data_IF_932240295819
#
_entry.id   IF_932240295819
#
_cell.length_a   1.000
_cell.length_b   1.000
_cell.length_c   1.000
_cell.angle_alpha   90.00
_cell.angle_beta   90.00
_cell.angle_gamma   90.00
#
_symmetry.space_group_name_H-M   'P 1'
#
loop_
_entity.id
_entity.type
_entity.pdbx_description
1 polymer ?
#
# COMPACT_ATOMS: atom_id res chain seq x y z
N UNK A 1 8.45 -8.90 -4.85
CA UNK A 1 9.33 -8.82 -3.91
C UNK A 1 9.95 -7.47 -4.35
N UNK A 2 10.13 -7.20 -5.57
CA UNK A 2 10.35 -5.38 -6.31
C UNK A 2 9.42 -4.44 -5.65
N UNK A 3 8.22 -4.69 -5.80
CA UNK A 3 7.76 -3.40 -5.12
C UNK A 3 7.20 -2.94 -3.67
N UNK A 4 7.28 -4.47 -3.08
CA UNK A 4 7.60 -4.04 -1.38
C UNK A 4 8.76 -3.84 -1.01
N UNK A 5 10.01 -3.98 -1.96
CA UNK A 5 11.57 -3.30 -1.38
C UNK A 5 11.85 -2.16 -1.53
N UNK A 6 11.16 -1.63 -2.72
CA UNK A 6 11.38 -0.46 -3.77
C UNK A 6 11.25 0.66 -2.27
N UNK A 7 12.10 1.89 -1.87
CA UNK A 7 11.74 2.54 -0.62
C UNK A 7 10.70 3.72 -1.39
N UNK A 8 10.04 3.86 -2.47
CA UNK A 8 9.34 4.56 -3.05
C UNK A 8 8.15 3.85 -2.16
N UNK A 9 6.97 4.67 -1.75
CA UNK A 9 5.29 4.66 -1.65
C UNK A 9 5.13 3.92 -3.43
N UNK A 10 4.41 3.05 -3.80
CA UNK A 10 3.35 2.72 -4.48
C UNK A 10 1.87 2.60 -4.59
N UNK A 11 1.32 3.25 -5.27
CA UNK A 11 -0.33 3.33 -5.30
C UNK A 11 -0.47 2.89 -6.98
N UNK A 12 -1.66 1.87 -6.67
CA UNK A 12 -2.03 1.38 -7.81
C UNK A 12 -3.48 2.38 -8.31
N UNK A 13 -3.72 2.55 -9.64
CA UNK A 13 -4.99 3.34 -10.24
C UNK A 13 -5.60 1.61 -10.71
N UNK A 14 -6.80 1.55 -10.30
CA UNK A 14 -7.36 0.06 -10.51
C UNK A 14 -8.52 0.31 -11.57
N UNK A 15 -8.83 0.21 -12.68
CA UNK A 15 -10.38 0.34 -13.37
C UNK A 15 -10.13 -0.93 -14.36
N UNK A 16 -11.45 -1.74 -13.81
CA UNK A 16 -11.66 -2.79 -14.54
C UNK A 16 -11.23 -4.05 -14.31
N UNK A 17 -10.71 -5.29 -14.70
CA UNK A 17 -10.12 -6.47 -14.80
C UNK A 17 -8.91 -6.27 -13.92
N UNK A 18 -9.46 -7.19 -12.92
CA UNK A 18 -8.35 -7.28 -11.81
C UNK A 18 -7.82 -8.56 -11.43
N UNK A 19 -7.25 -9.48 -12.60
CA UNK A 19 -7.94 -11.19 -11.63
C UNK A 19 -6.02 -11.71 -12.33
N UNK A 20 -6.16 -12.94 -10.96
CA UNK A 20 -4.69 -13.73 -10.87
C UNK A 20 -3.86 -13.11 -10.93
N UNK A 21 -2.33 -13.31 -11.51
CA UNK A 21 -1.29 -12.08 -11.66
C UNK A 21 -1.68 -10.57 -11.33
N UNK A 22 -2.48 -9.74 -11.90
CA UNK A 22 -2.92 -8.44 -11.73
C UNK A 22 -3.51 -8.29 -10.38
N UNK A 23 -4.07 -9.17 -9.59
CA UNK A 23 -4.55 -9.13 -8.49
C UNK A 23 -3.37 -8.65 -7.35
N UNK A 24 -2.59 -10.21 -7.88
CA UNK A 24 -1.21 -10.20 -7.04
C UNK A 24 -0.20 -8.81 -7.08
N UNK A 25 -0.25 -8.00 -8.38
CA UNK A 25 0.70 -7.37 -8.36
C UNK A 25 -0.47 -5.76 -7.87
N UNK A 26 -1.79 -5.49 -8.10
CA UNK A 26 -2.28 -4.77 -7.00
C UNK A 26 -2.42 -4.81 -5.35
N UNK A 27 -2.63 -6.13 -4.91
CA UNK A 27 -2.34 -6.37 -3.56
C UNK A 27 -0.99 -6.02 -2.85
N UNK A 28 0.12 -5.64 -4.14
CA UNK A 28 1.58 -5.94 -3.83
C UNK A 28 2.03 -4.23 -3.54
N UNK A 29 1.47 -3.37 -3.72
CA UNK A 29 1.30 -2.15 -3.95
C UNK A 29 1.21 -1.50 -2.65
N UNK A 30 1.54 -0.38 -2.03
CA UNK A 30 0.98 0.22 -0.63
C UNK A 30 -0.85 0.61 -0.47
N UNK A 31 -1.22 1.25 -1.94
CA UNK A 31 -2.39 1.68 -1.62
C UNK A 31 -2.91 1.22 -3.09
N UNK A 32 -3.93 1.22 -3.34
CA UNK A 32 -4.91 1.01 -3.83
C UNK A 32 -6.02 1.84 -4.27
N UNK A 33 -6.75 2.58 -5.58
CA UNK A 33 -7.71 3.01 -5.70
C UNK A 33 -7.87 2.43 -6.72
N UNK A 34 -9.61 2.12 -6.99
CA UNK A 34 -10.49 1.55 -7.47
C UNK A 34 -11.47 2.14 -8.25
N UNK A 35 -12.29 1.84 -9.12
CA UNK A 35 -13.53 1.63 -9.55
C UNK A 35 -14.68 1.24 -8.98
N UNK A 36 -15.79 1.64 -9.04
CA UNK A 36 -16.81 0.31 -8.53
C UNK A 36 -17.55 -0.85 -9.48
N UNK A 37 -17.14 -0.54 -10.81
CA UNK A 37 -16.95 -1.58 -12.26
C UNK A 37 -15.86 -2.80 -11.68
N UNK A 38 -14.79 -2.39 -10.74
CA UNK A 38 -13.88 -3.18 -10.62
C UNK A 38 -13.89 -4.83 -10.66
N UNK A 39 -13.37 -5.67 -11.11
CA UNK A 39 -13.61 -6.87 -10.86
C UNK A 39 -12.41 -7.77 -10.23
N UNK A 40 -11.74 -7.58 -9.15
CA UNK A 40 -11.08 -8.63 -8.49
C UNK A 40 -11.03 -9.85 -8.36
N UNK A 41 -10.35 -10.67 -8.87
CA UNK A 41 -10.18 -12.41 -8.47
C UNK A 41 -9.10 -12.79 -8.38
N UNK A 42 -8.89 -14.30 -7.94
CA UNK A 42 -7.64 -15.10 -7.42
C UNK A 42 -7.81 -16.05 -7.79
N UNK A 43 -7.93 -16.33 -9.36
CA UNK A 43 -8.21 -17.56 -9.68
C UNK A 43 -7.84 -18.66 -9.80
N UNK A 44 -6.46 -19.05 -9.43
CA UNK A 44 -5.65 -19.91 -9.28
C UNK A 44 -6.32 -21.27 -8.85
N UNK A 45 -7.38 -21.28 -8.14
CA UNK A 45 -8.47 -22.51 -7.58
C UNK A 45 -9.36 -22.94 -8.92
N UNK A 46 -9.77 -22.06 -10.05
CA UNK A 46 -10.55 -22.81 -10.75
C UNK A 46 -9.33 -23.11 -11.63
N UNK A 47 -8.27 -23.39 -12.04
CA UNK A 47 -7.39 -24.03 -12.97
C UNK A 47 -6.46 -24.99 -12.19
N UNK A 48 -7.61 -25.74 -11.09
CA UNK A 48 -6.81 -26.82 -10.10
C UNK A 48 -5.31 -26.59 -9.29
N UNK A 49 -5.22 -25.22 -9.26
CA UNK A 49 -3.38 -24.81 -8.39
C UNK A 49 -4.10 -24.49 -7.22
N UNK A 50 -3.55 -24.28 -6.41
CA UNK A 50 -3.30 -23.93 -4.70
C UNK A 50 -3.73 -22.83 -5.17
N UNK A 51 -5.06 -21.85 -4.23
CA UNK A 51 -5.43 -20.51 -4.21
C UNK A 51 -4.79 -19.47 -3.83
N UNK A 52 -2.73 -20.02 -3.57
CA UNK A 52 -1.91 -19.02 -3.21
C UNK A 52 -1.17 -19.03 -4.54
N UNK A 53 -0.11 -18.04 -4.70
CA UNK A 53 0.34 -17.51 -5.82
C UNK A 53 1.20 -16.01 -5.30
N UNK A 54 2.76 -16.51 -5.19
CA UNK A 54 3.31 -15.01 -5.48
C UNK A 54 2.84 -14.28 -4.04
N UNK A 55 2.64 -14.64 -2.79
CA UNK A 55 2.80 -14.35 -1.70
C UNK A 55 1.26 -13.49 -0.82
N UNK A 56 0.19 -14.40 -2.07
CA UNK A 56 -1.38 -14.37 -1.76
C UNK A 56 -1.70 -14.65 0.00
N UNK A 57 -1.58 -15.97 0.18
CA UNK A 57 -1.44 -16.03 1.73
C UNK A 57 -0.80 -15.70 2.76
N UNK A 58 0.50 -14.41 2.31
CA UNK A 58 1.16 -13.86 3.30
C UNK A 58 0.18 -12.52 3.33
N UNK A 59 0.15 -12.09 2.02
CA UNK A 59 -0.11 -10.56 2.11
C UNK A 59 -1.92 -10.42 1.81
N UNK A 60 -2.80 -10.80 1.60
CA UNK A 60 -4.18 -10.62 1.01
C UNK A 60 -4.75 -10.73 2.53
N UNK A 61 -4.72 -11.99 3.47
CA UNK A 61 -4.79 -11.78 4.55
C UNK A 61 -4.94 -10.35 5.51
N UNK A 62 -3.82 -9.43 5.41
CA UNK A 62 -3.40 -8.46 6.12
C UNK A 62 -4.15 -7.11 5.67
N UNK A 63 -4.81 -7.15 4.54
CA UNK A 63 -5.33 -6.23 3.44
C UNK A 63 -7.01 -6.55 3.78
N UNK A 64 -7.29 -7.71 4.00
CA UNK A 64 -8.88 -7.95 3.74
C UNK A 64 -9.27 -8.60 4.93
N UNK A 65 -8.20 -9.35 5.99
CA UNK A 65 -8.86 -10.33 7.04
C UNK A 65 -8.56 -11.55 6.61
N UNK A 66 -8.26 -12.84 7.34
CA UNK A 66 -8.45 -14.23 7.04
C UNK A 66 -9.21 -14.42 6.59
N UNK A 67 -9.96 -14.67 7.45
CA UNK A 67 -11.84 -14.75 6.78
C UNK A 67 -12.08 -14.84 5.25
N UNK A 68 -11.94 -13.90 4.80
CA UNK A 68 -12.36 -12.77 3.66
C UNK A 68 -11.47 -13.29 2.46
N UNK A 69 -9.78 -13.40 2.99
CA UNK A 69 -8.87 -13.64 2.01
C UNK A 69 -9.03 -15.50 1.83
N UNK A 70 -9.45 -16.03 2.59
CA UNK A 70 -9.49 -18.00 2.78
C UNK A 70 -10.56 -17.49 1.52
N UNK A 71 -12.01 -17.17 1.51
CA UNK A 71 -13.10 -16.92 0.77
C UNK A 71 -12.85 -16.85 -0.78
N UNK A 72 -12.14 -15.89 -0.67
CA UNK A 72 -11.59 -15.40 -2.13
C UNK A 72 -10.60 -16.28 -2.98
N UNK A 73 -9.97 -16.87 -1.87
CA UNK A 73 -8.58 -17.80 -2.53
C UNK A 73 -8.73 -19.48 -3.01
N UNK A 74 -10.19 -19.57 -1.94
CA UNK A 74 -10.60 -20.87 -1.99
C UNK A 74 -11.42 -20.97 -3.28
N UNK A 75 -12.28 -19.84 -3.18
CA UNK A 75 -13.73 -19.65 -4.46
C UNK A 75 -12.83 -19.69 -5.63
N UNK A 76 -12.00 -18.67 -5.55
CA UNK A 76 -11.56 -17.98 -7.18
C UNK A 76 -12.43 -17.14 -7.49
N UNK A 77 -13.63 -16.66 -6.46
CA UNK A 77 -15.20 -15.90 -7.08
C UNK A 77 -14.48 -14.11 -7.21
N UNK A 78 -15.36 -13.61 -7.83
CA UNK A 78 -15.26 -12.49 -8.12
C UNK A 78 -15.48 -11.16 -6.95
N UNK A 79 -14.77 -10.18 -6.92
CA UNK A 79 -14.83 -9.22 -5.70
C UNK A 79 -15.30 -8.06 -6.27
N UNK A 80 -16.52 -7.68 -6.26
CA UNK A 80 -16.93 -6.19 -6.74
C UNK A 80 -15.60 -4.73 -6.02
N UNK A 81 -16.21 -3.95 -6.94
CA UNK A 81 -15.34 -2.72 -6.93
C UNK A 81 -15.48 -2.00 -5.30
N UNK A 82 -16.99 -1.93 -5.01
CA UNK A 82 -17.53 -1.58 -3.69
C UNK A 82 -17.20 -2.68 -2.68
N UNK A 83 -17.30 -3.70 -2.83
CA UNK A 83 -16.96 -5.08 -1.75
C UNK A 83 -15.78 -4.62 -1.51
N UNK A 84 -15.26 -4.83 -2.43
CA UNK A 84 -13.12 -4.58 -2.16
C UNK A 84 -12.63 -2.90 -1.31
N UNK A 85 -13.85 -1.92 -1.82
CA UNK A 85 -13.51 -0.75 -0.72
C UNK A 85 -14.08 -1.10 0.56
N UNK A 86 -15.09 -1.65 0.62
CA UNK A 86 -15.83 -2.32 2.25
C UNK A 86 -14.81 -2.88 2.95
N UNK A 87 -14.01 -3.78 2.45
CA UNK A 87 -13.50 -4.89 2.97
C UNK A 87 -11.98 -4.52 3.19
N UNK A 88 -11.07 -2.78 2.57
CA UNK A 88 -9.81 -2.61 3.22
C UNK A 88 -9.17 -2.72 1.84
N UNK A 89 -9.63 -3.67 0.78
CA UNK A 89 -9.32 -3.92 -0.17
C UNK A 89 -8.81 -2.59 -1.27
N UNK A 90 -9.66 -1.78 -1.52
CA UNK A 90 -9.31 -0.79 -2.01
C UNK A 90 -9.67 0.37 -0.94
N UNK A 91 -8.55 1.10 -1.04
CA UNK A 91 -8.30 2.63 -0.18
C UNK A 91 -9.37 3.73 -0.15
N UNK A 92 -10.27 3.87 -1.60
CA UNK A 92 -11.32 4.90 -2.48
C UNK A 92 -11.32 4.06 -3.29
N UNK A 93 -12.89 4.29 -4.16
CA UNK A 93 -13.27 4.78 -5.44
C UNK A 93 -13.40 6.22 -5.89
N UNK A 94 -13.03 6.03 -7.09
CA UNK A 94 -14.02 6.65 -7.99
C UNK A 94 -13.81 6.13 -9.50
N UNK A 95 -14.64 7.68 -9.94
CA UNK A 95 -15.15 7.00 -11.75
C UNK A 95 -13.65 6.38 -12.41
N UNK A 96 -14.01 5.77 -13.42
CA UNK A 96 -13.07 5.53 -14.54
C UNK A 96 -12.18 6.46 -14.87
N UNK A 97 -12.90 7.82 -15.69
CA UNK A 97 -12.48 8.24 -15.91
C UNK A 97 -11.50 9.44 -14.93
N UNK A 98 -11.64 9.76 -14.01
CA UNK A 98 -10.51 10.21 -12.79
C UNK A 98 -9.40 9.01 -11.75
N UNK A 99 -9.81 7.87 -11.66
CA UNK A 99 -9.14 7.27 -10.74
C UNK A 99 -7.64 7.00 -11.27
N UNK A 100 -7.49 7.46 -12.46
CA UNK A 100 -5.62 7.74 -12.55
C UNK A 100 -5.25 9.14 -12.16
N UNK A 101 -6.17 9.65 -12.47
CA UNK A 101 -5.38 11.26 -11.69
C UNK A 101 -5.19 11.47 -10.70
N UNK A 102 -6.40 10.94 -9.94
CA UNK A 102 -6.66 10.62 -8.20
C UNK A 102 -5.12 9.65 -7.69
N UNK A 103 -4.42 9.31 -8.12
CA UNK A 103 -3.44 8.67 -7.74
C UNK A 103 -2.71 9.19 -8.29
N UNK A 104 -2.42 9.65 -9.61
CA UNK A 104 -1.19 10.98 -9.41
C UNK A 104 -1.28 11.65 -8.65
N UNK A 105 -2.12 12.38 -8.61
CA UNK A 105 -2.23 13.78 -7.27
C UNK A 105 -2.00 12.90 -5.98
N UNK A 106 -2.32 12.21 -5.55
CA UNK A 106 -1.91 11.44 -3.85
C UNK A 106 -0.38 11.06 -4.71
N UNK A 107 0.00 10.82 -5.60
CA UNK A 107 1.64 10.86 -6.15
C UNK A 107 2.36 12.03 -5.87
N UNK A 108 1.74 12.87 -6.44
CA UNK A 108 2.43 14.14 -6.47
C UNK A 108 3.10 14.53 -4.78
N UNK A 109 1.63 14.45 -4.19
CA UNK A 109 1.36 14.73 -2.56
C UNK A 109 2.61 14.14 -1.56
N UNK A 110 2.40 13.02 -2.14
CA UNK A 110 3.84 11.61 -1.32
C UNK A 110 5.15 12.73 -1.79
N UNK A 111 5.19 12.81 -3.17
CA UNK A 111 6.82 13.28 -3.60
C UNK A 111 6.90 14.41 -2.79
N UNK A 112 5.76 15.28 -2.89
CA UNK A 112 6.06 16.96 -2.02
C UNK A 112 6.34 16.75 -0.78
N UNK A 113 5.91 15.12 -0.03
CA UNK A 113 6.65 15.25 1.29
C UNK A 113 8.04 14.69 1.68
N UNK A 114 8.38 13.88 2.71
CA UNK A 114 9.88 13.84 2.99
C UNK A 114 9.81 12.33 2.74
N UNK A 115 10.52 12.13 1.34
CA UNK A 115 10.37 10.95 0.69
C UNK A 115 11.53 10.08 1.45
N UNK A 116 12.10 10.27 2.28
CA UNK A 116 12.81 9.60 2.98
C UNK A 116 12.31 8.87 4.49
N UNK A 117 11.81 9.85 4.93
CA UNK A 117 10.85 9.31 5.79
C UNK A 117 9.82 8.37 5.63
N UNK A 118 9.43 8.50 4.28
CA UNK A 118 7.77 7.75 3.75
C UNK A 118 8.75 6.15 3.34
N UNK A 119 9.71 6.04 2.68
CA UNK A 119 11.00 4.93 2.86
C UNK A 119 11.24 3.79 3.98
N UNK A 120 11.53 4.75 4.99
CA UNK A 120 11.62 4.37 5.96
C UNK A 120 10.00 3.96 6.82
N UNK A 121 9.18 4.52 6.84
CA UNK A 121 7.84 3.96 7.06
C UNK A 121 7.39 3.13 6.39
N UNK A 122 7.37 2.96 5.19
CA UNK A 122 6.81 1.58 4.22
C UNK A 122 7.58 0.55 4.79
N UNK A 123 9.15 0.46 4.64
CA UNK A 123 10.02 -0.46 5.20
C UNK A 123 9.73 -0.85 6.81
N UNK A 124 9.30 -0.09 7.90
CA UNK A 124 8.49 -0.66 9.19
C UNK A 124 7.11 -1.22 8.50
N UNK A 125 6.40 -0.69 7.91
CA UNK A 125 4.50 -1.52 7.36
C UNK A 125 5.37 -2.78 6.93
N UNK A 126 5.90 -3.27 6.43
CA UNK A 126 6.39 -4.24 5.70
C UNK A 126 6.92 -5.35 6.48
N UNK A 127 8.01 -4.74 7.56
CA UNK A 127 8.58 -5.99 8.82
C UNK A 127 7.52 -6.00 9.77
N UNK A 128 6.40 -5.36 10.39
CA UNK A 128 6.19 -5.28 11.45
C UNK A 128 5.58 -6.74 11.50
N UNK A 129 4.75 -7.53 10.51
CA UNK A 129 4.46 -8.99 11.00
C UNK A 129 5.59 -10.00 11.29
N UNK A 130 6.47 -9.42 11.38
CA UNK A 130 7.78 -10.66 11.52
C UNK A 130 8.49 -9.56 13.00
N UNK A 131 7.57 -9.08 13.36
CA UNK A 131 8.31 -8.24 14.92
C UNK A 131 7.45 -9.05 15.86
N UNK A 132 7.63 -8.92 17.28
CA UNK A 132 6.56 -8.67 18.14
C UNK A 132 6.82 -7.41 18.78
N UNK A 133 5.34 -7.03 19.33
CA UNK A 133 5.28 -5.37 19.62
C UNK A 133 6.36 -4.59 20.26
N UNK A 134 7.10 -5.52 21.69
CA UNK A 134 8.36 -4.55 21.77
C UNK A 134 9.20 -4.26 20.61
N UNK A 135 9.71 -5.61 19.64
CA UNK A 135 10.19 -4.77 18.54
C UNK A 135 10.04 -4.36 17.87
N UNK A 136 8.70 -3.86 17.23
CA UNK A 136 8.09 -2.93 16.48
C UNK A 136 8.64 -1.72 16.95
N UNK A 137 8.36 -1.36 18.38
CA UNK A 137 8.44 -0.21 19.05
C UNK A 137 9.79 0.37 19.14
N UNK A 138 10.95 -0.49 19.47
CA UNK A 138 11.96 -0.66 19.50
C UNK A 138 12.65 -0.22 17.96
N UNK A 139 12.14 -0.89 17.03
CA UNK A 139 12.66 -0.55 15.78
C UNK A 139 11.73 1.10 15.25
N UNK A 140 11.13 1.04 15.31
CA UNK A 140 10.52 2.63 15.30
C UNK A 140 11.65 3.63 15.70
N UNK A 141 11.58 3.55 16.95
CA UNK A 141 12.46 4.01 17.97
C UNK A 141 13.78 4.92 17.50
N UNK A 142 14.90 3.64 17.07
CA UNK A 142 15.55 3.87 15.86
C UNK A 142 15.26 4.25 14.68
N UNK A 143 14.02 3.97 13.77
CA UNK A 143 13.77 4.99 12.85
C UNK A 143 13.51 6.42 12.58
N UNK A 144 12.39 6.37 13.98
CA UNK A 144 12.52 7.99 14.42
C UNK A 144 13.95 8.77 14.40
N UNK A 145 14.74 8.33 15.07
CA UNK A 145 16.48 8.87 15.51
C UNK A 145 17.41 8.77 13.82
N UNK A 146 16.87 7.90 12.83
CA UNK A 146 17.52 7.99 11.70
C UNK A 146 17.21 9.33 11.27
N UNK A 147 16.00 9.63 10.66
CA UNK A 147 14.93 10.29 10.37
C UNK A 147 15.23 12.20 10.93
N UNK A 148 15.73 11.85 12.09
CA UNK A 148 15.59 13.22 13.19
C UNK A 148 17.21 13.60 12.79
N UNK A 149 18.30 12.91 12.34
CA UNK A 149 19.41 13.35 11.26
C UNK A 149 19.59 14.43 10.33
N UNK A 150 18.07 13.97 9.35
CA UNK A 150 18.06 14.18 7.85
C UNK A 150 17.98 16.11 7.82
N UNK A 151 18.30 16.58 6.91
CA UNK A 151 18.02 17.84 6.66
C UNK A 151 16.78 17.92 6.65
N UNK A 152 15.61 17.35 6.05
CA UNK A 152 14.71 17.29 6.18
C UNK A 152 13.28 17.32 7.54
N UNK A 153 14.55 16.98 8.45
CA UNK A 153 13.70 17.36 9.94
C UNK A 153 14.21 18.54 10.13
N UNK A 154 15.11 19.07 9.98
CA UNK A 154 15.38 20.88 10.30
C UNK A 154 14.78 22.08 9.62
N UNK A 155 14.29 21.30 8.05
CA UNK A 155 14.11 21.93 6.92
C UNK A 155 12.11 22.14 7.65
N UNK A 156 11.35 21.09 8.43
CA UNK A 156 10.48 21.10 8.99
C UNK A 156 10.33 22.09 10.51
N UNK A 157 11.05 21.72 11.01
CA UNK A 157 11.30 22.85 12.12
C UNK A 157 11.10 24.16 12.00
N UNK A 158 12.34 24.06 11.30
CA UNK A 158 12.41 26.01 10.60
C UNK A 158 11.22 26.13 10.09
N UNK A 159 10.51 25.71 9.44
CA UNK A 159 9.20 25.80 8.47
C UNK A 159 8.34 26.11 9.50
N UNK A 160 8.31 25.20 10.21
CA UNK A 160 7.38 25.40 11.91
C UNK A 160 7.18 26.61 12.45
N UNK A 161 8.22 26.80 12.69
CA UNK A 161 8.67 27.99 13.41
C UNK A 161 8.06 29.09 12.53
N UNK A 162 8.91 29.25 11.32
CA UNK A 162 8.26 30.37 10.76
C UNK A 162 6.61 30.34 10.08
N UNK A 163 6.02 29.37 10.52
CA UNK A 163 4.64 29.46 10.33
C UNK A 163 4.51 29.34 8.18
N UNK A 164 5.61 28.34 8.02
CA UNK A 164 5.52 28.54 6.35
C UNK A 164 5.50 26.81 5.83
N UNK A 165 4.90 26.69 4.62
CA UNK A 165 5.10 25.23 4.41
C UNK A 165 6.63 24.58 4.11
N UNK A 166 6.90 23.56 4.37
CA UNK A 166 8.33 23.03 4.33
C UNK A 166 8.34 22.69 3.41
N UNK A 167 9.97 22.51 2.70
CA UNK A 167 9.64 21.80 1.49
C UNK A 167 11.21 20.90 1.45
N UNK A 168 10.70 19.80 1.01
CA UNK A 168 11.39 18.37 1.48
C UNK A 168 12.25 17.92 0.47
N UNK A 169 13.31 17.33 0.12
CA UNK A 169 14.26 17.45 -0.68
C UNK A 169 14.78 15.53 -0.12
N UNK A 170 14.46 14.81 0.78
CA UNK A 170 15.23 13.15 0.83
C UNK A 170 16.21 13.31 1.49
N UNK A 171 17.05 14.43 2.32
CA UNK A 171 18.37 14.21 2.54
C UNK A 171 18.37 14.79 3.96
#
# INVERSE_FOLDING_TARGET
KAIKNCPQPVISAIDGICVGAGAILAMASDIRLGTQSAKISFIFSKVGLAGCDMGACAILPRIIGQGRAAELLFSGRNMSGEEAERWGFFNQLHESETVLNEALEMAERLVEGPNFAHGITKTMLNQEWSMSIEQAIESEAQAQAICMQTEDFVRAYEAFVKKEKPVFEGN
#
